data_IF_282695251035
#
_entry.id   IF_282695251035
#
_cell.length_a   1.000
_cell.length_b   1.000
_cell.length_c   1.000
_cell.angle_alpha   90.00
_cell.angle_beta   90.00
_cell.angle_gamma   90.00
#
_symmetry.space_group_name_H-M   'P 1'
#
loop_
_entity.id
_entity.type
_entity.pdbx_description
1 polymer ?
#
# COMPACT_ATOMS: atom_id res chain seq x y z
N UNK A 1 -14.09 -26.27 24.01
CA UNK A 1 -14.80 -25.21 24.01
C UNK A 1 -15.90 -25.04 22.75
N UNK A 2 -16.79 -25.50 22.65
CA UNK A 2 -17.18 -25.16 20.80
C UNK A 2 -18.33 -24.32 20.89
N UNK A 3 -17.56 -23.47 20.12
CA UNK A 3 -18.62 -22.25 19.86
C UNK A 3 -19.75 -22.88 18.58
N UNK A 4 -20.92 -23.77 19.35
CA UNK A 4 -22.00 -23.63 18.20
C UNK A 4 -22.72 -22.26 17.95
N UNK A 5 -22.45 -21.95 16.65
CA UNK A 5 -22.36 -20.18 16.12
C UNK A 5 -24.32 -20.46 15.70
N UNK A 6 -25.26 -19.92 15.86
CA UNK A 6 -26.54 -20.02 15.61
C UNK A 6 -26.94 -20.25 14.12
N UNK A 7 -27.80 -20.64 13.80
CA UNK A 7 -28.64 -20.68 12.76
C UNK A 7 -28.46 -19.86 11.37
N UNK A 8 -28.88 -18.58 12.20
CA UNK A 8 -28.75 -17.18 11.19
C UNK A 8 -27.21 -16.66 10.92
N UNK A 9 -26.75 -16.70 12.20
CA UNK A 9 -25.46 -16.36 11.73
C UNK A 9 -24.50 -17.85 10.70
N UNK A 10 -24.49 -18.38 11.14
CA UNK A 10 -24.21 -19.43 10.11
C UNK A 10 -24.02 -18.94 8.81
N UNK A 11 -25.72 -18.55 8.22
CA UNK A 11 -25.86 -18.40 6.90
C UNK A 11 -25.12 -17.04 6.57
N UNK A 12 -25.30 -16.14 7.28
CA UNK A 12 -25.26 -14.74 7.04
C UNK A 12 -23.12 -14.97 6.53
N UNK A 13 -22.01 -15.96 7.76
CA UNK A 13 -20.81 -16.30 7.69
C UNK A 13 -20.88 -16.60 6.15
N UNK A 14 -21.52 -17.73 5.74
CA UNK A 14 -21.55 -18.37 4.49
C UNK A 14 -21.76 -17.37 3.43
N UNK A 15 -22.82 -16.52 3.67
CA UNK A 15 -23.15 -15.84 2.31
C UNK A 15 -22.13 -14.79 2.48
N UNK A 16 -21.40 -14.07 3.03
CA UNK A 16 -20.34 -13.51 3.13
C UNK A 16 -19.18 -14.29 2.51
N UNK A 17 -19.04 -15.60 2.90
CA UNK A 17 -17.88 -16.37 2.25
C UNK A 17 -18.27 -16.53 0.95
N UNK A 18 -19.43 -17.20 0.23
CA UNK A 18 -19.48 -17.52 -0.77
C UNK A 18 -19.57 -15.73 -2.01
N UNK A 19 -19.99 -14.85 -1.64
CA UNK A 19 -19.75 -13.51 -1.61
C UNK A 19 -18.51 -13.37 -2.16
N UNK A 20 -17.24 -13.39 -1.65
CA UNK A 20 -16.27 -13.51 -1.39
C UNK A 20 -15.03 -14.41 -2.55
N UNK A 21 -15.46 -15.49 -2.02
CA UNK A 21 -15.08 -16.13 -2.90
C UNK A 21 -15.62 -16.02 -4.31
N UNK A 22 -16.64 -15.79 -4.96
CA UNK A 22 -16.77 -15.31 -6.15
C UNK A 22 -16.06 -13.99 -6.61
N UNK A 23 -15.60 -12.93 -5.78
CA UNK A 23 -15.19 -11.97 -6.33
C UNK A 23 -13.57 -12.40 -6.47
N UNK A 24 -13.29 -13.15 -5.82
CA UNK A 24 -11.63 -13.57 -5.95
C UNK A 24 -11.87 -14.15 -7.18
N UNK A 25 -12.30 -15.26 -7.27
CA UNK A 25 -12.40 -16.40 -8.53
C UNK A 25 -12.40 -15.20 -10.05
N UNK A 26 -13.23 -14.34 -9.93
CA UNK A 26 -13.54 -13.12 -10.86
C UNK A 26 -12.47 -12.10 -10.91
N UNK A 27 -11.77 -12.20 -10.32
CA UNK A 27 -10.25 -11.47 -10.08
C UNK A 27 -9.07 -11.98 -10.37
N UNK A 28 -9.22 -13.30 -10.20
CA UNK A 28 -8.21 -14.05 -10.59
C UNK A 28 -8.47 -14.35 -12.30
N UNK A 29 -9.86 -14.67 -12.61
CA UNK A 29 -9.96 -14.49 -14.16
C UNK A 29 -9.46 -13.44 -15.12
N UNK A 30 -9.24 -12.47 -14.49
CA UNK A 30 -9.00 -10.88 -15.17
C UNK A 30 -8.12 -11.03 -15.21
N UNK A 31 -6.69 -11.80 -14.52
CA UNK A 31 -5.44 -11.59 -14.13
C UNK A 31 -5.05 -11.80 -15.63
N UNK A 32 -3.67 -10.93 -16.34
CA UNK A 32 -3.27 -11.33 -17.74
C UNK A 32 -2.05 -12.61 -17.52
N UNK A 33 -1.72 -12.65 -18.59
CA UNK A 33 -0.54 -13.33 -18.68
C UNK A 33 0.51 -13.23 -17.62
N UNK A 34 0.98 -12.22 -17.28
CA UNK A 34 2.26 -11.36 -16.33
C UNK A 34 1.52 -11.64 -14.89
N UNK A 35 0.80 -11.95 -15.07
CA UNK A 35 -0.14 -11.78 -12.89
C UNK A 35 -0.12 -10.72 -12.67
N UNK A 36 -0.75 -9.55 -13.71
CA UNK A 36 -1.27 -8.53 -13.55
C UNK A 36 -2.51 -8.34 -13.22
N UNK A 37 -3.40 -7.70 -12.64
CA UNK A 37 -4.39 -6.98 -12.63
C UNK A 37 -5.08 -6.16 -13.73
N UNK A 38 -5.90 -6.02 -14.48
CA UNK A 38 -6.22 -5.09 -15.32
C UNK A 38 -6.40 -3.66 -14.85
N UNK A 39 -5.34 -2.70 -15.19
CA UNK A 39 -5.54 -1.42 -14.44
C UNK A 39 -7.15 -0.70 -14.58
N UNK A 40 -8.02 -0.56 -14.01
CA UNK A 40 -8.72 0.79 -13.84
C UNK A 40 -8.25 1.53 -14.28
N UNK A 41 -8.68 2.07 -15.20
CA UNK A 41 -8.33 3.73 -15.68
C UNK A 41 -8.89 4.64 -15.07
N UNK A 42 -8.22 5.14 -13.96
CA UNK A 42 -8.59 6.60 -13.25
C UNK A 42 -7.99 7.82 -14.19
N UNK A 43 -8.88 8.23 -14.65
CA UNK A 43 -8.50 9.74 -15.55
C UNK A 43 -7.18 10.64 -14.65
N UNK A 44 -6.58 10.80 -15.51
CA UNK A 44 -5.83 12.23 -15.63
C UNK A 44 -5.21 12.55 -14.12
N UNK A 45 -4.25 12.40 -13.73
CA UNK A 45 -3.16 13.24 -12.75
C UNK A 45 -1.70 13.00 -13.86
N UNK A 46 -1.67 14.08 -14.88
CA UNK A 46 -0.39 14.30 -15.36
C UNK A 46 0.29 15.64 -15.04
N UNK A 47 -0.37 16.01 -14.06
CA UNK A 47 -0.39 17.78 -13.93
C UNK A 47 0.54 17.90 -12.72
N UNK A 48 0.67 16.96 -11.65
CA UNK A 48 1.87 17.31 -10.36
C UNK A 48 3.05 16.99 -10.76
N UNK A 49 3.70 17.56 -11.72
CA UNK A 49 5.28 17.28 -11.68
C UNK A 49 5.54 18.30 -10.63
N UNK A 50 6.21 17.86 -9.49
CA UNK A 50 6.89 18.11 -8.34
C UNK A 50 6.66 17.75 -7.00
N UNK A 51 6.90 16.57 -6.84
CA UNK A 51 6.81 15.94 -5.41
C UNK A 51 5.24 15.35 -5.05
N UNK A 52 5.42 14.56 -5.49
CA UNK A 52 3.83 13.91 -4.49
C UNK A 52 4.61 13.70 -2.94
N UNK A 53 3.73 13.96 -2.03
CA UNK A 53 3.96 13.75 -0.69
C UNK A 53 3.05 13.26 -0.38
N UNK A 54 3.61 11.96 0.59
CA UNK A 54 2.27 11.10 0.70
C UNK A 54 2.35 10.96 2.46
N UNK A 55 1.60 11.23 3.22
CA UNK A 55 1.21 11.20 4.55
C UNK A 55 0.87 9.82 4.72
N UNK A 56 1.48 9.85 6.37
CA UNK A 56 1.35 8.33 6.62
C UNK A 56 1.37 8.74 7.77
N UNK A 57 1.47 9.53 9.18
CA UNK A 57 1.01 9.60 10.23
C UNK A 57 -0.12 9.12 10.96
N UNK A 58 -0.11 8.36 11.97
CA UNK A 58 -1.25 7.21 12.31
C UNK A 58 -1.15 5.97 11.43
N UNK A 59 -1.08 5.74 10.14
CA UNK A 59 -0.79 4.42 9.51
C UNK A 59 0.01 3.28 10.07
N UNK A 60 -0.60 2.04 10.71
CA UNK A 60 0.15 1.19 11.65
C UNK A 60 0.80 0.44 10.38
N UNK A 61 1.95 -0.39 10.90
CA UNK A 61 2.38 -1.40 10.05
C UNK A 61 1.73 -2.46 9.69
N UNK A 62 1.99 -3.40 9.10
CA UNK A 62 2.57 -2.72 7.47
C UNK A 62 1.88 -2.34 6.32
N UNK A 63 0.95 -1.28 6.53
CA UNK A 63 0.30 -0.44 5.97
C UNK A 63 0.97 0.49 5.43
N UNK A 64 1.81 1.35 6.38
CA UNK A 64 2.42 2.18 5.57
C UNK A 64 3.54 1.98 5.18
N UNK A 65 4.58 0.91 4.67
CA UNK A 65 5.02 0.42 3.87
C UNK A 65 4.63 0.59 2.64
N UNK A 66 3.09 -0.61 2.47
CA UNK A 66 2.35 -1.17 1.46
C UNK A 66 1.68 -0.03 0.66
N UNK A 67 1.29 1.00 1.19
CA UNK A 67 1.19 2.14 0.80
C UNK A 67 2.23 3.09 0.04
N UNK A 68 3.76 3.24 0.49
CA UNK A 68 4.70 3.49 -0.34
C UNK A 68 4.95 3.06 -1.40
N UNK A 69 4.67 1.72 -1.26
CA UNK A 69 4.90 0.58 -2.33
C UNK A 69 4.29 0.80 -3.61
N UNK A 70 2.72 1.19 -3.57
CA UNK A 70 1.54 1.26 -4.42
C UNK A 70 2.26 2.16 -5.11
N UNK A 71 2.41 3.89 -3.76
CA UNK A 71 2.71 4.77 -4.88
C UNK A 71 3.72 5.02 -5.57
N UNK A 72 4.93 4.19 -5.66
CA UNK A 72 6.12 3.85 -5.97
C UNK A 72 5.92 3.64 -7.47
N UNK A 73 5.28 2.55 -7.32
CA UNK A 73 4.85 1.64 -8.31
C UNK A 73 4.03 2.46 -9.45
N UNK A 74 3.28 3.01 -9.38
CA UNK A 74 3.07 4.52 -10.54
C UNK A 74 3.73 5.52 -10.62
N UNK A 75 4.99 5.55 -10.20
CA UNK A 75 6.03 6.43 -10.60
C UNK A 75 6.66 6.11 -11.66
N UNK A 76 7.57 7.23 -12.27
CA UNK A 76 8.54 6.48 -13.33
C UNK A 76 9.50 6.51 -12.63
N UNK A 77 10.76 5.49 -13.34
CA UNK A 77 11.99 5.41 -12.79
C UNK A 77 13.03 7.02 -12.80
N UNK A 78 13.04 6.98 -11.54
CA UNK A 78 14.05 8.27 -10.87
C UNK A 78 13.31 9.56 -10.61
N UNK A 79 11.96 9.12 -10.29
CA UNK A 79 11.20 10.07 -9.56
C UNK A 79 11.22 9.89 -8.32
N UNK A 80 10.86 11.25 -7.89
CA UNK A 80 10.83 10.68 -6.21
C UNK A 80 9.81 11.30 -5.35
N UNK A 81 9.27 10.29 -4.26
CA UNK A 81 8.37 10.50 -3.64
C UNK A 81 8.83 11.13 -1.88
N UNK A 82 8.37 12.30 -1.52
CA UNK A 82 8.19 12.49 -0.24
C UNK A 82 6.88 11.23 0.59
N UNK A 83 7.85 11.04 1.87
CA UNK A 83 6.84 10.39 2.73
C UNK A 83 6.91 11.04 3.67
N UNK A 84 5.89 11.02 4.92
CA UNK A 84 5.77 11.78 6.86
C UNK A 84 5.43 10.24 7.21
N UNK A 85 6.17 9.85 7.89
CA UNK A 85 5.71 9.19 8.73
C UNK A 85 6.09 9.48 10.76
N UNK A 86 5.05 8.22 11.35
CA UNK A 86 5.53 9.02 12.79
C UNK A 86 7.11 8.45 13.42
N UNK A 87 7.26 8.72 14.31
CA UNK A 87 8.37 8.18 15.14
C UNK A 87 8.40 6.86 15.43
N UNK A 88 9.54 6.01 15.53
CA UNK A 88 9.07 4.83 16.34
C UNK A 88 9.23 3.48 14.89
N UNK A 89 8.76 2.66 15.56
CA UNK A 89 8.89 1.64 14.28
C UNK A 89 8.66 1.79 12.37
N UNK A 90 6.98 2.68 12.43
CA UNK A 90 7.53 3.38 11.07
C UNK A 90 8.75 3.51 10.34
N UNK A 91 9.28 4.69 10.89
CA UNK A 91 10.64 5.07 10.88
C UNK A 91 12.24 3.95 10.51
N UNK A 92 11.77 2.93 11.41
CA UNK A 92 12.64 2.09 11.38
C UNK A 92 12.68 0.90 10.05
N UNK A 93 11.48 0.74 9.96
CA UNK A 93 10.65 -0.49 8.68
C UNK A 93 10.67 -0.19 7.35
N UNK A 94 10.17 1.30 7.50
CA UNK A 94 9.71 1.85 5.80
C UNK A 94 11.19 1.94 5.46
N UNK A 95 11.85 2.81 5.72
CA UNK A 95 13.41 3.33 4.58
C UNK A 95 13.69 2.05 4.74
N UNK A 96 14.16 1.38 5.51
CA UNK A 96 14.74 -0.08 5.45
C UNK A 96 14.04 -1.62 4.29
N UNK A 97 13.12 -1.01 4.42
CA UNK A 97 12.02 -2.23 3.07
C UNK A 97 12.31 -1.52 2.20
N UNK A 98 12.51 -0.11 1.90
CA UNK A 98 12.34 0.28 0.69
C UNK A 98 13.53 0.35 0.24
N UNK A 99 14.82 0.35 0.98
CA UNK A 99 16.07 0.11 0.30
C UNK A 99 16.17 -1.46 -0.16
N UNK A 100 15.76 -2.70 0.31
CA UNK A 100 15.80 -3.86 0.05
C UNK A 100 14.81 -3.58 -1.08
N UNK A 101 14.20 -3.48 -0.96
CA UNK A 101 13.21 -3.39 -2.74
C UNK A 101 13.85 -2.75 -4.10
N UNK A 102 15.34 -2.10 -3.36
CA UNK A 102 15.80 -1.56 -4.84
C UNK A 102 15.76 0.16 -4.59
N UNK A 103 14.73 0.42 -3.99
CA UNK A 103 14.88 2.13 -4.08
C UNK A 103 16.30 2.93 -3.20
N UNK A 104 15.94 3.99 -3.54
CA UNK A 104 17.48 5.00 -2.84
C UNK A 104 16.10 6.01 -2.19
N UNK A 105 16.84 6.27 -0.85
CA UNK A 105 16.71 6.51 0.30
C UNK A 105 17.79 8.37 0.41
N UNK A 106 17.27 9.37 -0.51
CA UNK A 106 17.94 10.36 -0.61
C UNK A 106 17.69 11.26 0.37
N UNK A 107 16.75 12.00 1.71
CA UNK A 107 16.72 12.22 2.59
C UNK A 107 15.85 11.94 3.57
N UNK A 108 16.42 11.86 4.28
CA UNK A 108 15.54 11.79 6.32
C UNK A 108 16.06 12.97 6.96
N UNK A 109 14.72 14.07 7.56
CA UNK A 109 14.63 14.68 8.60
C UNK A 109 13.59 14.58 9.55
N UNK A 110 14.01 14.38 10.75
CA UNK A 110 13.44 14.91 11.69
C UNK A 110 12.56 16.12 11.60
N UNK A 111 11.22 16.19 12.01
CA UNK A 111 10.21 16.99 12.29
C UNK A 111 9.88 16.93 13.77
N UNK A 112 8.81 18.09 14.13
CA UNK A 112 8.14 18.09 15.54
C UNK A 112 7.18 16.94 15.39
N UNK A 113 7.32 15.92 15.96
CA UNK A 113 6.66 14.79 15.96
C UNK A 113 6.39 13.87 14.90
N UNK A 114 7.51 13.69 13.99
CA UNK A 114 7.37 13.16 12.45
C UNK A 114 8.43 13.06 11.71
N UNK A 115 8.78 11.99 11.00
CA UNK A 115 9.78 12.22 9.84
C UNK A 115 9.27 12.28 8.68
N UNK A 116 10.46 13.56 7.69
CA UNK A 116 9.77 13.37 6.55
C UNK A 116 10.90 12.66 5.51
N UNK A 117 10.47 11.22 4.67
CA UNK A 117 11.74 10.94 4.47
C UNK A 117 11.54 10.93 2.61
N UNK A 118 12.34 11.40 1.99
CA UNK A 118 13.15 11.60 0.40
C UNK A 118 13.13 10.32 0.09
N UNK A 119 12.59 9.99 -1.05
CA UNK A 119 12.82 8.30 -1.52
C UNK A 119 12.63 8.49 -3.32
N UNK A 120 13.69 8.23 -3.65
CA UNK A 120 14.14 7.96 -5.55
C UNK A 120 13.45 6.60 -5.91
N UNK A 121 12.45 6.34 -6.92
CA UNK A 121 12.25 5.13 -7.58
C UNK A 121 13.65 4.75 -8.26
N UNK A 122 13.86 3.34 -8.20
CA UNK A 122 15.40 2.85 -9.14
C UNK A 122 14.25 2.17 -10.04
#
# INVERSE_FOLDING_TARGET
MNEKTSPGQRRDKFSYASKFLKHINELYKSMDSTFNFPKKEKSSERDEIARKILDLKGTPCPINYVKVKLVLEKLNQGDTLEVLLDEGEPMDNVPQSLENDGHQVLKIEKQDGFYRVVVKKR
#
